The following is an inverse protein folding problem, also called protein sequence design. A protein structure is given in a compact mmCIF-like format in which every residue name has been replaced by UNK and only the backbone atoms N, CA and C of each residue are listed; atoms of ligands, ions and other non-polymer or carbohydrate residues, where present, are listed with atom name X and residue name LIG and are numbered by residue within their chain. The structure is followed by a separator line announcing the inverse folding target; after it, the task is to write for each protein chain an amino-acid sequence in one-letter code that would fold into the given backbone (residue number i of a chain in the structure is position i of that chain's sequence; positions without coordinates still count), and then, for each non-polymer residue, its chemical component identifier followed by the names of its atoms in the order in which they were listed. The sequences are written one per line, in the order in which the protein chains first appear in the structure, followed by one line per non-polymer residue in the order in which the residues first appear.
data_IF_245355560957
#
_entry.id   IF_245355560957
#
_cell.length_a   1.000
_cell.length_b   1.000
_cell.length_c   1.000
_cell.angle_alpha   90.00
_cell.angle_beta   90.00
_cell.angle_gamma   90.00
#
_symmetry.space_group_name_H-M   'P 1'
#
loop_
_entity.id
_entity.type
_entity.pdbx_description
1 polymer ?
#
# COMPACT_ATOMS: atom_id res chain seq x y z
N UNK A 1 -0.14 -1.41 8.37
CA UNK A 1 0.34 0.31 7.53
C UNK A 1 -0.60 0.87 7.81
N UNK A 2 -2.03 0.27 6.58
CA UNK A 2 -3.17 0.67 6.69
C UNK A 2 -3.99 0.67 7.43
N UNK A 3 -4.49 -0.48 8.79
CA UNK A 3 -4.84 -0.70 9.67
C UNK A 3 -4.69 0.08 11.06
N UNK A 4 -3.16 0.52 11.26
CA UNK A 4 -2.62 1.52 11.79
C UNK A 4 -1.35 1.78 11.42
N UNK A 5 -1.16 2.71 11.08
CA UNK A 5 0.05 4.02 10.49
C UNK A 5 0.67 4.17 11.56
N UNK A 6 0.35 5.03 12.40
CA UNK A 6 1.48 5.25 13.54
C UNK A 6 1.93 4.46 14.21
N UNK A 7 1.78 3.11 14.88
CA UNK A 7 2.12 2.12 15.15
C UNK A 7 2.99 1.24 14.15
N UNK A 8 2.88 1.43 12.59
CA UNK A 8 3.91 0.96 11.62
C UNK A 8 4.87 2.57 11.90
N UNK A 9 4.92 3.35 11.60
CA UNK A 9 6.01 4.42 11.89
C UNK A 9 6.76 3.97 12.94
N UNK A 10 6.25 3.90 14.67
CA UNK A 10 6.90 3.54 15.54
C UNK A 10 7.89 2.50 15.31
N UNK A 11 7.41 0.98 14.72
CA UNK A 11 7.96 0.42 14.55
C UNK A 11 9.39 0.09 13.61
N UNK A 12 8.75 1.65 12.30
CA UNK A 12 10.11 1.52 11.56
C UNK A 12 11.15 2.92 12.29
N UNK A 13 10.57 3.76 12.83
CA UNK A 13 11.61 4.68 13.93
C UNK A 13 12.71 3.68 14.83
N UNK A 14 11.85 2.82 15.50
CA UNK A 14 12.83 2.18 16.27
C UNK A 14 13.68 0.77 15.37
N UNK A 15 13.22 0.43 14.33
CA UNK A 15 13.76 -0.07 13.55
C UNK A 15 15.63 0.38 13.21
N UNK A 16 15.08 1.94 12.50
CA UNK A 16 16.40 2.56 12.20
C UNK A 16 17.40 3.51 13.75
N UNK A 17 16.85 3.22 14.63
CA UNK A 17 17.14 4.08 15.97
C UNK A 17 16.99 5.36 15.92
N UNK A 18 15.75 5.71 15.57
CA UNK A 18 15.13 7.12 15.98
C UNK A 18 14.18 7.19 16.89
N UNK A 19 14.32 8.12 18.03
CA UNK A 19 13.95 8.21 18.72
C UNK A 19 13.26 9.89 18.52
N UNK A 20 11.55 9.82 18.15
CA UNK A 20 11.08 10.59 17.63
C UNK A 20 9.70 11.46 18.55
N UNK A 21 9.67 12.73 19.11
CA UNK A 21 8.35 13.38 19.67
C UNK A 21 7.05 12.70 18.90
N UNK A 22 6.31 12.78 19.52
CA UNK A 22 4.90 12.38 19.23
C UNK A 22 4.48 13.36 18.39
N UNK A 23 4.53 14.79 18.12
CA UNK A 23 4.36 16.11 17.10
C UNK A 23 5.04 15.73 16.13
N UNK A 24 6.45 15.35 15.93
CA UNK A 24 6.85 14.54 14.84
C UNK A 24 6.29 13.48 14.37
N UNK A 25 6.05 12.22 14.81
CA UNK A 25 5.53 11.14 14.58
C UNK A 25 4.30 11.13 13.62
N UNK A 26 3.11 12.36 14.59
CA UNK A 26 2.23 12.75 14.31
C UNK A 26 2.23 13.38 12.68
N UNK A 27 2.95 14.41 12.44
CA UNK A 27 3.26 15.07 11.40
C UNK A 27 4.17 14.28 10.70
N UNK A 28 4.45 12.58 10.87
CA UNK A 28 5.04 11.94 9.84
C UNK A 28 3.61 10.76 9.36
N UNK A 29 2.81 11.09 10.38
CA UNK A 29 1.74 9.71 10.08
C UNK A 29 0.75 10.72 8.94
N UNK A 30 0.45 11.72 9.20
CA UNK A 30 -0.50 12.94 8.58
C UNK A 30 0.29 12.88 6.68
N UNK A 31 1.71 13.26 6.69
CA UNK A 31 2.10 13.18 5.28
C UNK A 31 2.58 11.79 4.59
N UNK A 32 2.23 10.65 5.30
CA UNK A 32 1.99 9.55 4.90
C UNK A 32 1.01 9.12 4.49
N UNK A 33 -0.18 9.44 4.70
CA UNK A 33 -1.43 9.14 4.86
C UNK A 33 -1.65 9.33 2.82
N UNK A 34 -2.58 8.18 2.54
CA UNK A 34 -2.90 7.96 0.92
C UNK A 34 -3.11 9.28 0.28
N UNK A 35 -4.30 9.81 1.17
CA UNK A 35 -4.48 11.15 0.53
C UNK A 35 -3.50 12.40 0.39
N UNK A 36 -2.28 12.54 1.35
CA UNK A 36 -1.62 13.54 1.06
C UNK A 36 -0.31 13.11 0.39
N UNK A 37 0.03 12.36 0.20
CA UNK A 37 0.88 11.92 -1.09
C UNK A 37 0.35 11.34 -2.55
N UNK A 38 -0.86 11.47 -2.57
CA UNK A 38 -1.56 11.60 -4.07
C UNK A 38 -1.72 12.79 -4.07
N UNK A 39 -1.71 13.90 -3.60
CA UNK A 39 -1.81 15.58 -3.75
C UNK A 39 -0.26 15.47 -3.96
N UNK A 40 0.83 15.16 -3.14
CA UNK A 40 2.31 15.90 -3.53
C UNK A 40 2.95 15.19 -4.97
N UNK A 41 3.13 16.39 -5.37
CA UNK A 41 3.75 15.86 -6.75
C UNK A 41 5.42 15.33 -6.44
N UNK A 42 6.14 15.05 -5.32
CA UNK A 42 7.09 14.48 -4.99
C UNK A 42 6.79 12.96 -4.71
N UNK A 43 6.20 12.37 -4.27
CA UNK A 43 5.20 11.49 -4.10
C UNK A 43 4.54 10.69 -4.95
N UNK A 44 3.77 11.36 -5.78
CA UNK A 44 2.80 10.51 -6.85
C UNK A 44 3.30 10.46 -8.20
N UNK A 45 3.98 10.85 -8.67
CA UNK A 45 5.00 10.49 -9.97
C UNK A 45 4.26 11.33 -10.96
N UNK A 46 3.44 12.29 -10.93
CA UNK A 46 3.43 13.11 -11.76
C UNK A 46 4.51 13.67 -12.89
N UNK A 47 5.77 13.79 -12.24
CA UNK A 47 6.51 13.92 -12.87
C UNK A 47 7.31 13.48 -14.27
N UNK A 48 7.25 12.10 -13.53
CA UNK A 48 7.79 10.90 -14.64
C UNK A 48 6.60 10.55 -15.41
N UNK A 49 5.53 10.62 -14.97
CA UNK A 49 4.28 10.30 -15.86
C UNK A 49 4.61 10.83 -17.38
N UNK A 50 4.67 12.37 -17.58
CA UNK A 50 5.02 13.11 -18.76
C UNK A 50 6.18 12.85 -19.82
N UNK A 51 7.23 11.86 -19.46
CA UNK A 51 8.42 11.48 -20.34
C UNK A 51 7.71 9.92 -21.07
N UNK A 52 7.36 9.24 -20.21
CA UNK A 52 7.59 7.69 -20.73
C UNK A 52 5.57 7.39 -21.25
N UNK A 53 5.02 8.12 -21.55
CA UNK A 53 3.27 7.83 -21.13
C UNK A 53 2.93 7.67 -22.92
N UNK A 54 4.02 6.98 -23.49
CA UNK A 54 3.47 6.54 -25.10
C UNK A 54 2.50 5.89 -24.91
N UNK A 55 1.78 4.71 -24.80
CA UNK A 55 0.91 4.00 -24.43
C UNK A 55 0.06 3.53 -23.53
N UNK A 56 0.16 3.89 -22.14
CA UNK A 56 -0.96 3.20 -21.49
C UNK A 56 -2.13 3.96 -20.91
N UNK A 57 -3.66 3.88 -20.97
CA UNK A 57 -4.49 4.25 -20.34
C UNK A 57 -4.10 5.42 -19.25
N UNK A 58 -5.10 6.16 -18.60
CA UNK A 58 -5.18 7.22 -17.65
C UNK A 58 -5.00 6.45 -16.28
N UNK A 59 -4.51 6.29 -16.02
CA UNK A 59 -4.19 5.77 -14.59
C UNK A 59 -3.13 6.06 -14.07
N UNK A 60 -3.53 6.69 -13.00
CA UNK A 60 -2.75 7.66 -11.48
C UNK A 60 -1.92 6.30 -10.95
N UNK A 61 -0.12 7.01 -10.79
CA UNK A 61 0.18 6.11 -10.13
C UNK A 61 -0.46 5.45 -8.57
N UNK A 62 -0.57 6.19 -7.55
CA UNK A 62 -1.44 6.37 -6.63
C UNK A 62 -3.05 6.01 -6.92
N UNK A 63 -3.39 4.95 -6.99
CA UNK A 63 -4.80 4.70 -7.69
C UNK A 63 -6.28 4.68 -6.92
N UNK A 64 -5.94 3.60 -6.14
CA UNK A 64 -7.32 3.38 -4.89
C UNK A 64 -6.32 3.92 -3.55
N UNK A 65 -5.26 2.96 -2.78
CA UNK A 65 -4.75 2.86 -2.08
C UNK A 65 -5.33 2.29 -0.37
N UNK A 66 -6.61 1.53 -1.32
CA UNK A 66 -7.07 0.58 -0.19
C UNK A 66 -6.98 -1.14 -0.41
N UNK A 67 -7.32 -1.66 0.61
CA UNK A 67 -7.43 -3.42 0.81
C UNK A 67 -8.95 -3.70 0.52
N UNK A 68 -8.40 -5.24 0.09
CA UNK A 68 -9.88 -5.54 -0.43
C UNK A 68 -10.24 -5.48 -1.96
N UNK A 69 -9.39 -4.49 -2.72
CA UNK A 69 -9.84 -3.71 -4.29
C UNK A 69 -9.91 -4.83 -5.35
N UNK A 70 -9.17 -5.94 -5.13
CA UNK A 70 -9.42 -7.62 -6.05
C UNK A 70 -11.33 -8.18 -5.74
N UNK A 71 -11.95 -7.84 -5.02
CA UNK A 71 -13.13 -8.29 -4.95
C UNK A 71 -13.83 -7.31 -6.28
N UNK A 72 -13.55 -6.36 -6.54
CA UNK A 72 -14.14 -5.47 -7.62
C UNK A 72 -13.47 -5.99 -9.02
N UNK A 73 -12.89 -6.76 -8.84
CA UNK A 73 -11.85 -7.12 -10.30
C UNK A 73 -12.06 -8.62 -10.22
N UNK A 74 -11.82 -9.41 -9.30
CA UNK A 74 -11.86 -11.07 -9.49
C UNK A 74 -13.04 -11.52 -9.75
N UNK A 75 -13.54 -12.47 -10.70
CA UNK A 75 -14.67 -12.76 -10.35
C UNK A 75 -14.27 -14.35 -9.84
N UNK A 76 -16.07 -14.91 -9.09
CA UNK A 76 -16.19 -15.48 -8.24
C UNK A 76 -15.43 -16.89 -8.68
N UNK A 77 -15.38 -17.49 -9.77
CA UNK A 77 -14.02 -18.50 -10.34
C UNK A 77 -13.07 -18.30 -10.32
N UNK A 78 -12.53 -17.10 -10.40
CA UNK A 78 -11.44 -16.68 -10.51
C UNK A 78 -10.64 -16.36 -9.30
N UNK A 79 -11.03 -15.95 -7.94
CA UNK A 79 -10.96 -15.99 -6.78
C UNK A 79 -10.96 -17.32 -6.33
N UNK A 80 -11.73 -18.51 -6.36
CA UNK A 80 -11.68 -19.44 -5.50
C UNK A 80 -10.17 -20.65 -6.33
N UNK A 81 -10.16 -20.50 -7.98
CA UNK A 81 -8.57 -20.61 -8.44
C UNK A 81 -7.56 -20.74 -7.64
N UNK A 82 -7.42 -18.94 -7.48
CA UNK A 82 -6.29 -18.50 -7.02
C UNK A 82 -6.19 -18.78 -5.15
N UNK A 83 -7.62 -18.63 -4.46
CA UNK A 83 -7.55 -19.40 -2.99
C UNK A 83 -7.11 -20.83 -3.28
N UNK A 84 -7.51 -21.76 -4.28
CA UNK A 84 -6.58 -23.08 -4.07
C UNK A 84 -5.20 -22.95 -4.66
N UNK A 85 -4.47 -22.27 -5.54
CA UNK A 85 -3.29 -22.08 -5.74
C UNK A 85 -2.44 -21.72 -4.70
N UNK A 86 -2.89 -20.31 -3.89
CA UNK A 86 -2.22 -19.82 -3.01
C UNK A 86 -2.70 -20.72 -1.81
N UNK A 87 -3.48 -21.68 -0.86
CA UNK A 87 -2.89 -22.55 -0.44
C UNK A 87 -1.87 -23.53 -0.67
N UNK A 88 -1.94 -24.22 -1.75
CA UNK A 88 -1.01 -25.09 -2.28
C UNK A 88 0.27 -25.13 -1.88
N UNK A 89 0.38 -23.65 -2.63
CA UNK A 89 1.97 -22.64 -2.46
C UNK A 89 2.54 -22.22 -1.22
N UNK A 90 1.81 -21.63 -0.16
CA UNK A 90 1.97 -21.14 1.01
C UNK A 90 2.22 -21.64 2.42
N UNK A 91 1.25 -23.03 1.93
CA UNK A 91 1.12 -23.60 3.66
C UNK A 91 1.81 -24.01 4.16
N UNK A 92 3.18 -24.34 3.74
CA UNK A 92 4.56 -24.48 4.47
C UNK A 92 5.02 -22.95 5.25
N UNK A 93 4.87 -21.73 4.97
CA UNK A 93 4.81 -20.65 5.52
C UNK A 93 4.14 -20.33 6.66
N UNK A 94 4.56 -19.61 7.61
CA UNK A 94 4.18 -19.34 9.11
C UNK A 94 3.72 -18.20 8.86
N UNK A 95 3.74 -17.64 7.38
CA UNK A 95 3.12 -16.01 7.56
C UNK A 95 1.86 -16.30 7.47
N UNK A 96 1.19 -15.16 7.97
CA UNK A 96 -0.18 -14.64 7.97
C UNK A 96 -0.52 -13.54 7.01
N UNK A 97 -1.40 -13.20 6.03
CA UNK A 97 -2.00 -12.41 5.17
C UNK A 97 -3.59 -11.85 6.05
N UNK A 98 -3.45 -10.71 5.29
CA UNK A 98 -4.52 -9.93 5.72
C UNK A 98 -5.26 -9.14 4.51
N UNK A 99 -6.30 -10.05 3.94
CA UNK A 99 -6.92 -9.92 3.06
C UNK A 99 -7.99 -8.80 2.40
N UNK A 100 -8.26 -8.24 3.68
CA UNK A 100 -9.60 -7.55 3.71
C UNK A 100 -9.23 -6.36 4.99
#
# INVERSE_FOLDING_TARGET
MVKDLRSAVLKICNFVGKDLDDQTVDAIVERATFKNMKSDPLANYAHIGQQHRKTQKKSNFLRKGTIGDWKNVMTVAQNEKFDKIFGEKLKDLPIKFIWD
#
